data_IF_032394424096
#
_entry.id   IF_032394424096
#
_cell.length_a   1.000
_cell.length_b   1.000
_cell.length_c   1.000
_cell.angle_alpha   90.00
_cell.angle_beta   90.00
_cell.angle_gamma   90.00
#
_symmetry.space_group_name_H-M   'P 1'
#
loop_
_entity.id
_entity.type
_entity.pdbx_description
1 polymer ?
#
# COMPACT_ATOMS: atom_id res chain seq x y z
N UNK A 1 23.52 4.26 -24.84
CA UNK A 1 23.04 4.38 -22.97
C UNK A 1 21.64 4.98 -23.66
N UNK A 2 20.62 4.16 -23.48
CA UNK A 2 19.13 4.16 -23.39
C UNK A 2 19.03 5.80 -22.85
N UNK A 3 18.74 7.04 -23.18
CA UNK A 3 18.47 8.15 -22.16
C UNK A 3 17.34 7.77 -20.95
N UNK A 4 17.55 7.49 -20.04
CA UNK A 4 16.42 7.47 -18.61
C UNK A 4 15.25 8.79 -18.91
N UNK A 5 14.25 8.13 -19.45
CA UNK A 5 12.84 8.91 -19.43
C UNK A 5 12.83 10.06 -19.10
N UNK A 6 12.61 11.15 -19.33
CA UNK A 6 12.47 12.59 -18.64
C UNK A 6 11.23 12.70 -17.44
N UNK A 7 10.94 12.80 -16.53
CA UNK A 7 9.66 13.14 -15.31
C UNK A 7 9.60 14.50 -15.86
N UNK A 8 7.84 14.32 -16.30
CA UNK A 8 6.88 15.58 -16.55
C UNK A 8 7.11 16.55 -15.15
N UNK A 9 6.77 15.91 -13.83
CA UNK A 9 6.81 17.21 -13.04
C UNK A 9 7.54 16.50 -12.14
N UNK A 10 8.52 17.18 -11.71
CA UNK A 10 9.29 16.96 -10.77
C UNK A 10 8.65 17.23 -9.13
N UNK A 11 9.86 16.74 -8.05
CA UNK A 11 8.22 16.82 -6.97
C UNK A 11 8.52 18.13 -6.35
N UNK A 12 9.09 19.22 -6.64
CA UNK A 12 8.54 20.40 -6.18
C UNK A 12 8.14 21.13 -7.25
N UNK A 13 8.13 21.15 -8.31
CA UNK A 13 6.80 21.36 -9.57
C UNK A 13 5.41 21.30 -8.95
N UNK A 14 4.93 22.06 -9.96
CA UNK A 14 3.19 22.28 -9.23
C UNK A 14 2.60 22.60 -10.81
N UNK A 15 2.09 21.30 -11.73
CA UNK A 15 1.23 21.21 -12.74
C UNK A 15 -0.04 22.62 -12.46
N UNK A 16 0.53 23.11 -14.21
CA UNK A 16 -1.21 23.32 -14.22
C UNK A 16 -2.34 23.16 -13.81
N UNK A 17 -3.21 24.12 -12.55
CA UNK A 17 -4.24 23.97 -12.23
C UNK A 17 -5.76 22.74 -13.17
N UNK A 18 -5.75 22.58 -14.31
CA UNK A 18 -6.17 21.30 -15.06
C UNK A 18 -5.75 20.03 -14.86
N UNK A 19 -4.22 20.30 -15.20
CA UNK A 19 -3.31 19.02 -15.15
C UNK A 19 -3.41 18.30 -13.70
N UNK A 20 -3.89 19.38 -13.30
CA UNK A 20 -3.37 19.20 -11.22
C UNK A 20 -4.11 18.37 -11.28
N UNK A 21 -5.66 18.78 -11.44
CA UNK A 21 -7.03 18.12 -10.81
C UNK A 21 -7.06 16.99 -11.64
N UNK A 22 -6.45 16.45 -13.40
CA UNK A 22 -6.42 15.33 -13.66
C UNK A 22 -5.68 14.39 -13.26
N UNK A 23 -4.51 14.93 -12.86
CA UNK A 23 -3.40 14.06 -12.47
C UNK A 23 -3.74 13.60 -10.90
N UNK A 24 -4.28 14.65 -10.07
CA UNK A 24 -4.78 14.17 -8.66
C UNK A 24 -6.03 13.16 -8.52
N UNK A 25 -6.90 13.74 -9.73
CA UNK A 25 -8.20 12.72 -10.00
C UNK A 25 -7.86 11.06 -10.31
N UNK A 26 -6.58 11.06 -11.10
CA UNK A 26 -5.86 10.03 -11.76
C UNK A 26 -5.39 9.16 -10.46
N UNK A 27 -4.68 9.93 -9.69
CA UNK A 27 -4.07 9.09 -8.36
C UNK A 27 -5.29 8.48 -7.86
N UNK A 28 -6.27 9.46 -7.49
CA UNK A 28 -7.34 8.67 -6.49
C UNK A 28 -8.04 7.60 -6.84
N UNK A 29 -8.63 7.57 -8.04
CA UNK A 29 -9.13 6.47 -9.06
C UNK A 29 -8.39 5.20 -8.88
N UNK A 30 -6.75 5.62 -9.04
CA UNK A 30 -6.19 4.41 -9.47
C UNK A 30 -5.38 3.83 -7.82
N UNK A 31 -5.82 4.33 -6.82
CA UNK A 31 -5.56 3.94 -5.80
C UNK A 31 -7.33 3.58 -4.69
N UNK A 32 -8.01 3.44 -5.60
CA UNK A 32 -9.54 3.12 -5.16
C UNK A 32 -9.61 1.51 -4.32
N UNK A 33 -8.99 0.63 -5.37
CA UNK A 33 -9.08 -0.56 -5.53
C UNK A 33 -8.75 -0.94 -3.98
N UNK A 34 -7.72 -0.46 -3.27
CA UNK A 34 -6.94 -0.57 -1.70
C UNK A 34 -8.05 -0.54 -0.95
N UNK A 35 -8.22 0.70 -0.53
CA UNK A 35 -9.41 0.93 0.60
C UNK A 35 -11.03 0.19 0.08
N UNK A 36 -11.27 -0.25 -0.93
CA UNK A 36 -12.12 -0.76 -1.08
C UNK A 36 -12.38 -2.31 -0.75
N UNK A 37 -11.05 -2.62 -1.32
CA UNK A 37 -10.56 -4.10 -0.95
C UNK A 37 -10.28 -4.76 0.08
N UNK A 38 -9.73 -3.77 1.12
CA UNK A 38 -9.44 -4.16 2.71
C UNK A 38 -10.70 -3.68 3.33
N UNK A 39 -11.56 -2.62 2.77
CA UNK A 39 -12.62 -2.52 3.72
C UNK A 39 -13.77 -3.95 3.35
N UNK A 40 -13.61 -4.39 2.59
CA UNK A 40 -14.98 -5.13 2.39
C UNK A 40 -14.02 -6.69 2.90
N UNK A 41 -12.87 -6.97 3.14
CA UNK A 41 -12.74 -8.03 4.02
C UNK A 41 -12.72 -7.61 5.23
N UNK A 42 -12.21 -6.65 5.87
CA UNK A 42 -12.70 -6.19 7.02
C UNK A 42 -13.78 -6.11 7.64
N UNK A 43 -14.97 -5.87 6.87
CA UNK A 43 -16.22 -5.86 7.06
C UNK A 43 -16.70 -7.59 7.21
N UNK A 44 -16.31 -8.36 6.65
CA UNK A 44 -16.55 -9.95 6.35
C UNK A 44 -16.00 -10.23 7.72
N UNK A 45 -14.62 -9.93 8.28
CA UNK A 45 -14.22 -10.45 9.88
C UNK A 45 -14.52 -9.92 10.91
N UNK A 46 -15.28 -8.59 10.59
CA UNK A 46 -15.90 -8.13 11.60
C UNK A 46 -17.72 -8.54 11.84
N UNK A 47 -17.94 -9.64 10.91
CA UNK A 47 -19.07 -9.70 11.68
C UNK A 47 -20.52 -8.84 10.60
N UNK A 48 -19.95 -8.01 9.57
CA UNK A 48 -20.53 -6.91 8.76
C UNK A 48 -20.89 -7.66 7.33
N UNK A 49 -20.80 -8.75 7.08
CA UNK A 49 -20.81 -8.99 5.50
C UNK A 49 -22.16 -8.78 5.01
N UNK A 50 -23.12 -8.69 5.95
CA UNK A 50 -24.63 -8.67 5.76
C UNK A 50 -25.02 -7.85 5.73
N UNK A 51 -24.35 -6.28 6.22
CA UNK A 51 -24.58 -4.90 6.54
C UNK A 51 -23.75 -3.96 5.71
N UNK A 52 -24.51 -3.83 4.58
CA UNK A 52 -24.03 -2.48 3.81
C UNK A 52 -23.95 -1.47 4.34
N UNK A 53 -24.76 -1.41 5.55
CA UNK A 53 -24.40 0.58 6.27
C UNK A 53 -23.44 0.18 6.67
N UNK A 54 -22.85 -0.44 7.79
CA UNK A 54 -21.05 -0.50 8.23
C UNK A 54 -20.22 -0.86 7.13
N UNK A 55 -20.12 -1.73 6.38
CA UNK A 55 -19.41 -1.94 5.13
C UNK A 55 -19.30 -0.18 4.58
N UNK A 56 -20.61 0.71 3.88
CA UNK A 56 -19.96 1.53 3.97
C UNK A 56 -19.27 2.69 4.66
N UNK A 57 -19.85 2.41 5.99
CA UNK A 57 -19.04 3.59 7.15
C UNK A 57 -17.41 3.01 7.06
N UNK A 58 -17.10 1.79 7.15
CA UNK A 58 -15.48 1.08 7.22
C UNK A 58 -15.21 1.96 6.05
N UNK A 59 -15.46 1.57 4.66
CA UNK A 59 -14.82 2.37 3.18
C UNK A 59 -15.00 3.80 3.46
N UNK A 60 -16.02 4.51 3.90
CA UNK A 60 -16.20 6.18 4.03
C UNK A 60 -14.61 6.14 5.27
N UNK A 61 -15.14 5.69 6.51
CA UNK A 61 -13.66 6.06 7.41
C UNK A 61 -12.11 5.87 6.57
N UNK A 62 -12.12 4.62 5.81
CA UNK A 62 -10.72 4.06 5.30
C UNK A 62 -10.56 5.29 4.18
N UNK A 63 -11.45 5.68 3.23
CA UNK A 63 -11.19 6.77 2.63
C UNK A 63 -10.56 8.35 3.38
N UNK A 64 -11.41 8.37 4.26
CA UNK A 64 -10.95 9.52 5.12
C UNK A 64 -9.78 9.68 5.35
N UNK A 65 -9.30 8.54 6.15
CA UNK A 65 -7.85 8.60 6.78
C UNK A 65 -6.67 8.25 5.38
N UNK A 66 -7.17 7.34 4.67
CA UNK A 66 -6.25 7.45 3.41
C UNK A 66 -5.88 8.83 2.79
N UNK A 67 -6.99 9.63 2.64
CA UNK A 67 -7.06 11.27 2.44
C UNK A 67 -5.96 11.95 2.98
N UNK A 68 -6.23 11.62 4.51
CA UNK A 68 -5.57 12.70 5.80
C UNK A 68 -4.20 12.04 5.90
N UNK A 69 -4.27 11.06 6.06
CA UNK A 69 -2.67 10.42 5.76
C UNK A 69 -1.76 10.42 4.61
N UNK A 70 -2.41 10.27 3.17
CA UNK A 70 -1.21 11.11 2.30
C UNK A 70 -1.23 12.29 2.59
N UNK A 71 -2.37 13.26 2.66
CA UNK A 71 -1.61 14.79 2.89
C UNK A 71 -0.77 14.90 3.86
N UNK A 72 -0.79 14.61 5.21
CA UNK A 72 0.00 14.63 5.94
C UNK A 72 1.41 14.05 5.73
N UNK A 73 1.57 12.72 4.43
CA UNK A 73 2.74 12.02 4.45
C UNK A 73 3.64 12.73 3.53
N UNK A 74 2.37 13.52 2.49
CA UNK A 74 3.58 14.23 1.32
C UNK A 74 3.45 15.68 2.11
N UNK A 75 3.29 16.16 2.94
CA UNK A 75 3.46 17.69 3.52
C UNK A 75 4.57 17.71 4.73
N UNK A 76 3.96 17.15 5.75
CA UNK A 76 5.03 16.80 6.93
C UNK A 76 5.77 15.42 7.51
N UNK A 77 5.27 13.98 6.61
CA UNK A 77 5.99 13.07 6.32
C UNK A 77 7.66 13.39 5.79
N UNK A 78 7.48 11.95 5.00
CA UNK A 78 8.81 11.71 4.27
C UNK A 78 8.53 12.91 3.01
N UNK A 79 7.57 13.29 2.45
CA UNK A 79 7.51 14.68 1.71
C UNK A 79 8.05 14.11 0.38
N UNK A 80 7.91 12.70 -0.07
CA UNK A 80 7.62 12.46 -1.38
C UNK A 80 5.98 12.24 -1.97
N UNK A 81 6.64 12.07 -3.20
CA UNK A 81 4.78 11.72 -3.76
C UNK A 81 4.16 10.33 -3.93
N UNK A 82 3.92 10.52 -1.89
CA UNK A 82 3.34 8.62 -1.68
C UNK A 82 1.87 8.75 -1.96
N UNK A 83 1.30 7.54 -1.98
CA UNK A 83 -0.10 7.37 -1.36
C UNK A 83 -0.06 6.53 -0.24
N UNK A 84 -0.55 6.81 1.33
CA UNK A 84 -0.98 6.09 2.35
C UNK A 84 -2.37 5.31 1.80
N UNK A 85 -2.11 4.06 1.81
CA UNK A 85 -3.37 2.90 1.17
C UNK A 85 -3.84 2.09 3.02
N UNK A 86 -4.89 1.60 2.83
CA UNK A 86 -4.88 0.54 4.29
C UNK A 86 -3.93 -0.57 3.83
N UNK A 87 -3.27 -1.31 5.05
CA UNK A 87 -2.86 -2.21 4.84
C UNK A 87 -3.43 -3.42 5.34
N UNK A 88 -3.34 -4.45 3.75
CA UNK A 88 -4.19 -6.48 4.44
C UNK A 88 -3.17 -7.02 5.49
N UNK A 89 -2.35 -6.68 5.72
CA UNK A 89 -1.55 -7.25 6.73
C UNK A 89 -2.21 -7.09 8.43
N UNK A 90 -3.09 -6.33 8.36
CA UNK A 90 -4.01 -6.15 9.62
C UNK A 90 -4.89 -6.88 9.87
N UNK A 91 -5.21 -8.40 8.36
CA UNK A 91 -6.74 -8.93 8.30
C UNK A 91 -6.06 -10.24 9.09
N UNK A 92 -4.75 -10.49 8.98
CA UNK A 92 -4.62 -12.03 9.64
C UNK A 92 -5.09 -11.81 11.11
N UNK A 93 -4.11 -10.60 12.17
CA UNK A 93 -4.88 -10.45 13.34
C UNK A 93 -6.23 -10.15 13.43
N UNK A 94 -6.81 -9.52 12.40
CA UNK A 94 -8.27 -9.82 12.92
C UNK A 94 -8.84 -11.21 12.60
N UNK A 95 -8.11 -12.03 11.71
CA UNK A 95 -9.24 -13.47 11.16
C UNK A 95 -8.85 -14.56 12.85
N UNK A 96 -7.52 -14.22 13.22
CA UNK A 96 -6.67 -14.52 14.61
C UNK A 96 -7.70 -14.58 15.55
N UNK A 97 -8.04 -13.03 16.11
CA UNK A 97 -9.12 -12.37 16.80
C UNK A 97 -10.41 -13.16 16.81
N UNK A 98 -10.96 -13.29 15.55
CA UNK A 98 -12.23 -13.23 15.45
C UNK A 98 -12.55 -15.27 15.54
N UNK A 99 -11.52 -15.69 15.39
CA UNK A 99 -11.58 -17.10 16.01
C UNK A 99 -11.79 -17.64 17.29
N UNK A 100 -11.17 -16.53 18.15
CA UNK A 100 -11.30 -16.42 19.69
C UNK A 100 -12.65 -16.62 20.43
N UNK A 101 -12.87 -16.99 21.26
CA UNK A 101 -14.31 -17.52 21.36
C UNK A 101 -15.32 -16.28 22.45
N UNK A 102 -14.24 -14.87 23.01
CA UNK A 102 -14.73 -13.94 23.12
C UNK A 102 -15.31 -13.29 21.96
N UNK A 103 -14.57 -13.13 20.77
CA UNK A 103 -14.71 -12.22 19.87
C UNK A 103 -15.57 -13.21 18.44
N UNK A 104 -16.49 -14.16 18.73
CA UNK A 104 -16.85 -15.09 17.62
C UNK A 104 -18.03 -14.18 17.13
N UNK A 105 -18.21 -14.43 15.90
CA UNK A 105 -19.90 -13.35 15.26
C UNK A 105 -20.60 -14.47 15.97
N UNK A 106 -21.83 -14.04 16.27
CA UNK A 106 -23.32 -14.27 16.45
C UNK A 106 -23.63 -15.09 15.45
N UNK A 107 -23.97 -16.22 15.79
CA UNK A 107 -24.56 -17.30 14.58
C UNK A 107 -25.55 -16.84 13.73
N UNK A 108 -26.00 -16.04 13.69
CA UNK A 108 -26.70 -14.95 12.20
C UNK A 108 -25.28 -14.55 11.24
N UNK A 109 -24.51 -14.95 11.83
CA UNK A 109 -23.37 -14.67 10.91
C UNK A 109 -22.24 -15.22 10.69
N UNK A 110 -22.21 -16.21 9.41
CA UNK A 110 -21.25 -17.49 8.78
C UNK A 110 -19.75 -16.74 9.59
N UNK A 111 -18.88 -17.22 10.45
CA UNK A 111 -17.31 -16.53 10.55
C UNK A 111 -16.67 -17.34 9.22
N UNK A 112 -15.75 -16.52 8.72
CA UNK A 112 -15.14 -17.61 7.87
C UNK A 112 -14.40 -18.64 8.47
N UNK A 113 -14.08 -19.72 8.39
CA UNK A 113 -13.48 -20.41 8.18
C UNK A 113 -11.83 -20.29 8.18
N UNK A 114 -10.87 -20.51 7.96
CA UNK A 114 -9.44 -19.93 7.57
C UNK A 114 -8.93 -21.03 6.92
N UNK A 115 -9.77 -22.22 6.89
CA UNK A 115 -9.59 -23.40 5.84
C UNK A 115 -10.44 -23.13 4.64
N UNK A 116 -11.42 -22.24 4.90
CA UNK A 116 -12.33 -22.67 3.46
C UNK A 116 -11.85 -21.63 2.12
N UNK A 117 -11.41 -22.84 1.40
CA UNK A 117 -11.17 -21.90 -0.10
C UNK A 117 -11.88 -21.46 -1.06
N UNK A 118 -13.22 -20.94 -0.71
CA UNK A 118 -14.13 -19.82 -0.97
C UNK A 118 -14.44 -18.61 -0.11
N UNK A 119 -13.22 -18.13 0.59
CA UNK A 119 -12.90 -16.92 1.18
C UNK A 119 -13.09 -16.31 0.17
N UNK A 120 -12.87 -14.74 0.24
CA UNK A 120 -12.72 -13.28 -0.44
C UNK A 120 -10.93 -13.29 -0.82
N UNK A 121 -10.59 -13.24 0.86
CA UNK A 121 -9.17 -13.71 1.17
C UNK A 121 -8.11 -14.37 0.21
N UNK A 122 -8.37 -15.53 -0.31
CA UNK A 122 -7.94 -16.43 -1.46
C UNK A 122 -8.15 -16.03 -2.82
N UNK A 123 -9.37 -14.80 -3.16
CA UNK A 123 -9.71 -14.65 -4.23
C UNK A 123 -8.89 -13.15 -4.67
N UNK A 124 -8.10 -12.35 -3.68
CA UNK A 124 -7.73 -10.82 -3.51
C UNK A 124 -5.96 -11.39 -3.17
N UNK A 125 -5.91 -12.25 -2.68
CA UNK A 125 -4.52 -13.06 -2.29
C UNK A 125 -4.00 -14.01 -3.03
N UNK A 126 -4.76 -14.67 -3.64
CA UNK A 126 -3.97 -16.08 -4.55
C UNK A 126 -5.37 -17.04 -4.95
N UNK A 127 -5.63 -16.81 -6.13
CA UNK A 127 -6.62 -18.15 -6.62
C UNK A 127 -6.18 -17.57 -8.19
N UNK A 128 -5.76 -18.76 -9.18
CA UNK A 128 -5.15 -18.87 -10.68
C UNK A 128 -6.27 -18.75 -11.73
N UNK A 129 -5.73 -17.13 -11.88
CA UNK A 129 -6.67 -16.77 -13.03
C UNK A 129 -5.39 -16.07 -13.50
N UNK A 130 -4.65 -16.64 -14.35
CA UNK A 130 -3.46 -16.70 -15.04
C UNK A 130 -4.08 -15.70 -16.39
N UNK A 131 -4.60 -14.66 -16.70
CA UNK A 131 -5.05 -13.45 -17.86
C UNK A 131 -4.00 -13.73 -19.14
N UNK A 132 -4.36 -14.32 -20.57
CA UNK A 132 -3.14 -14.13 -21.38
C UNK A 132 -3.07 -13.05 -21.65
N UNK A 133 -1.63 -12.92 -21.23
CA UNK A 133 -0.33 -11.31 -20.85
C UNK A 133 -0.21 -11.11 -23.05
N UNK A 134 -1.13 -10.87 -23.47
CA UNK A 134 -0.90 -10.31 -25.25
C UNK A 134 -1.38 -9.18 -25.20
N UNK A 135 -0.50 -7.93 -25.32
CA UNK A 135 -1.20 -6.67 -25.82
C UNK A 135 -0.96 -5.70 -24.69
N UNK A 136 -0.57 -5.49 -24.15
CA UNK A 136 -0.34 -4.20 -22.79
C UNK A 136 0.67 -3.20 -22.53
N UNK A 137 1.48 -3.04 -23.66
CA UNK A 137 1.75 -1.71 -24.26
C UNK A 137 1.37 -0.89 -25.15
N UNK A 138 -0.05 0.23 -24.90
CA UNK A 138 0.56 1.39 -25.94
C UNK A 138 -0.38 2.50 -25.91
N UNK A 139 -0.31 3.39 -24.50
CA UNK A 139 -0.34 4.42 -24.14
C UNK A 139 -0.82 4.99 -22.64
N UNK A 140 0.47 6.34 -22.36
CA UNK A 140 0.60 5.90 -20.91
C UNK A 140 -0.58 7.26 -20.52
N UNK A 141 -0.68 7.27 -19.08
CA UNK A 141 -1.08 7.96 -18.52
C UNK A 141 -2.72 8.14 -18.32
N UNK A 142 -3.64 7.75 -19.42
CA UNK A 142 -5.42 7.73 -19.13
C UNK A 142 -5.71 6.30 -19.17
N UNK A 143 -4.80 5.12 -19.12
CA UNK A 143 -5.10 3.65 -19.30
C UNK A 143 -5.84 2.75 -18.50
N UNK A 144 -5.04 3.31 -17.50
CA UNK A 144 -5.55 2.45 -16.14
C UNK A 144 -7.18 3.31 -15.38
N UNK A 145 -7.38 4.56 -15.54
CA UNK A 145 -8.26 5.17 -15.45
C UNK A 145 -9.55 4.50 -16.67
N UNK A 146 -9.30 4.35 -17.91
CA UNK A 146 -9.78 3.74 -19.17
C UNK A 146 -10.39 2.58 -18.46
N UNK A 147 -9.56 1.52 -18.17
CA UNK A 147 -9.86 -0.03 -17.67
C UNK A 147 -10.86 0.05 -17.10
N UNK A 148 -10.67 1.05 -15.92
CA UNK A 148 -11.86 1.12 -14.20
C UNK A 148 -13.00 1.16 -14.99
N UNK A 149 -13.01 2.25 -16.29
CA UNK A 149 -14.46 3.04 -16.38
C UNK A 149 -14.97 1.85 -17.36
N UNK A 150 -14.08 1.57 -18.59
CA UNK A 150 -14.32 0.40 -19.41
C UNK A 150 -14.89 -0.89 -18.48
N UNK A 151 -14.20 -1.44 -17.55
CA UNK A 151 -14.54 -2.58 -17.05
C UNK A 151 -15.95 -2.44 -16.54
N UNK A 152 -16.12 -1.69 -15.55
CA UNK A 152 -17.11 -0.73 -15.76
C UNK A 152 -18.53 -0.79 -16.02
N UNK A 153 -18.24 -0.21 -17.52
CA UNK A 153 -18.96 -0.47 -17.87
C UNK A 153 -19.62 -1.53 -19.09
N UNK A 154 -18.88 -2.22 -19.41
CA UNK A 154 -18.82 -3.20 -19.75
C UNK A 154 -19.70 -4.43 -18.67
N UNK A 155 -18.71 -4.68 -17.35
CA UNK A 155 -19.88 -5.55 -16.62
C UNK A 155 -21.43 -4.58 -16.49
N UNK A 156 -21.42 -3.68 -16.11
CA UNK A 156 -22.85 -2.91 -16.55
C UNK A 156 -23.64 -3.42 -17.69
N UNK A 157 -22.93 -3.56 -18.96
CA UNK A 157 -23.63 -4.09 -20.07
C UNK A 157 -24.33 -5.40 -19.97
N UNK A 158 -23.45 -6.47 -19.38
CA UNK A 158 -23.34 -7.88 -19.27
C UNK A 158 -24.58 -8.36 -18.12
N UNK A 159 -24.32 -7.05 -17.06
CA UNK A 159 -25.92 -6.77 -16.08
C UNK A 159 -27.14 -6.75 -17.10
N UNK A 160 -26.73 -5.49 -17.42
CA UNK A 160 -28.23 -4.93 -18.32
C UNK A 160 -28.42 -6.11 -19.21
N UNK A 161 -27.59 -6.96 -20.24
CA UNK A 161 -27.91 -7.94 -21.23
C UNK A 161 -28.97 -9.42 -20.29
N UNK A 162 -28.45 -9.64 -18.85
CA UNK A 162 -29.11 -10.46 -18.17
C UNK A 162 -28.02 -11.85 -18.35
N UNK A 163 -26.99 -11.54 -18.45
CA UNK A 163 -25.88 -12.61 -18.23
C UNK A 163 -24.95 -13.35 -17.52
N UNK A 164 -25.72 -12.38 -16.49
CA UNK A 164 -24.94 -12.35 -14.68
C UNK A 164 -26.25 -13.40 -14.20
N UNK A 165 -25.95 -14.09 -13.43
CA UNK A 165 -26.85 -14.94 -12.87
C UNK A 165 -27.52 -13.61 -11.50
N UNK A 166 -28.53 -13.98 -11.10
CA UNK A 166 -29.71 -13.05 -10.51
C UNK A 166 -29.24 -13.64 -8.88
N UNK A 167 -28.53 -14.91 -8.76
CA UNK A 167 -28.78 -15.67 -7.87
C UNK A 167 -27.87 -14.78 -6.47
N UNK A 168 -27.67 -14.79 -5.52
CA UNK A 168 -26.75 -14.11 -4.54
C UNK A 168 -25.83 -14.73 -4.05
N UNK A 169 -25.76 -15.86 -4.64
CA UNK A 169 -24.87 -17.44 -3.92
C UNK A 169 -24.20 -17.64 -5.27
N UNK A 170 -24.24 -17.19 -6.16
CA UNK A 170 -23.24 -17.39 -7.29
C UNK A 170 -22.30 -16.44 -7.52
N UNK A 171 -20.64 -16.84 -8.20
CA UNK A 171 -20.01 -16.25 -7.92
C UNK A 171 -20.15 -15.10 -9.41
N UNK A 172 -21.16 -15.41 -10.31
CA UNK A 172 -21.12 -14.16 -11.38
C UNK A 172 -22.11 -13.01 -10.53
N UNK A 173 -23.05 -13.16 -9.52
CA UNK A 173 -23.66 -12.20 -8.89
C UNK A 173 -22.53 -10.96 -8.26
N UNK A 174 -21.36 -11.55 -8.23
CA UNK A 174 -20.44 -10.59 -7.53
C UNK A 174 -19.72 -10.24 -8.87
N UNK A 175 -20.45 -9.91 -10.36
CA UNK A 175 -19.75 -9.23 -11.48
C UNK A 175 -21.19 -8.36 -11.79
N UNK A 176 -21.73 -8.06 -11.19
CA UNK A 176 -23.21 -7.39 -11.27
C UNK A 176 -22.59 -6.10 -10.93
N UNK A 177 -23.15 -5.35 -11.59
CA UNK A 177 -23.14 -3.58 -11.14
C UNK A 177 -24.79 -3.00 -10.47
N UNK A 178 -25.73 -3.80 -10.63
CA UNK A 178 -27.07 -3.51 -9.73
C UNK A 178 -27.08 -4.52 -8.68
N UNK A 179 -26.25 -5.26 -8.24
CA UNK A 179 -26.12 -6.20 -6.62
C UNK A 179 -25.96 -5.31 -5.76
N UNK A 180 -25.63 -4.10 -5.69
CA UNK A 180 -25.49 -3.01 -4.37
C UNK A 180 -26.40 -1.80 -4.68
N UNK A 181 -27.38 -1.73 -5.96
CA UNK A 181 -28.03 -0.19 -6.69
C UNK A 181 -28.81 0.26 -5.34
N UNK A 182 -29.13 -0.40 -4.47
CA UNK A 182 -30.28 -0.25 -2.73
C UNK A 182 -28.97 0.49 -2.04
N UNK A 183 -27.90 0.56 -2.43
CA UNK A 183 -27.17 1.33 -1.40
C UNK A 183 -26.92 2.61 -2.05
N UNK A 184 -27.21 3.00 -2.82
CA UNK A 184 -27.03 4.44 -3.08
C UNK A 184 -28.38 5.16 -2.91
N UNK A 185 -29.59 4.82 -2.76
CA UNK A 185 -30.66 5.53 -2.35
C UNK A 185 -30.80 5.67 -1.12
N UNK A 186 -30.31 4.42 -0.49
CA UNK A 186 -30.16 4.59 1.43
C UNK A 186 -29.40 5.41 1.79
N UNK A 187 -28.10 5.40 1.19
CA UNK A 187 -26.95 6.64 1.60
C UNK A 187 -27.23 7.83 2.11
N UNK A 188 -26.84 8.16 3.04
CA UNK A 188 -26.94 9.70 3.43
C UNK A 188 -26.11 10.37 2.35
N UNK A 189 -26.61 11.80 2.27
CA UNK A 189 -25.53 12.42 1.42
C UNK A 189 -24.13 12.88 2.01
N UNK A 190 -24.37 13.19 3.39
CA UNK A 190 -23.30 13.49 4.21
C UNK A 190 -23.50 12.06 5.20
N UNK A 191 -22.05 11.59 5.23
CA UNK A 191 -21.73 11.03 6.59
C UNK A 191 -20.29 11.24 7.04
N UNK A 192 -20.07 12.02 8.64
CA UNK A 192 -18.65 12.21 8.56
C UNK A 192 -18.19 11.04 9.51
N UNK A 193 -17.36 10.23 9.27
CA UNK A 193 -16.41 9.28 9.95
C UNK A 193 -15.94 9.84 11.73
N UNK A 194 -16.52 9.37 12.49
CA UNK A 194 -15.55 10.06 13.78
C UNK A 194 -15.32 9.11 15.14
N UNK A 195 -14.91 9.33 16.12
CA UNK A 195 -14.01 8.58 16.99
C UNK A 195 -14.51 7.98 17.85
N UNK A 196 -14.77 6.44 17.58
CA UNK A 196 -15.79 5.73 18.59
C UNK A 196 -16.73 5.30 18.16
N UNK A 197 -17.30 5.67 16.71
CA UNK A 197 -18.79 5.37 16.04
C UNK A 197 -18.57 3.40 16.23
N UNK A 198 -18.11 2.89 16.36
CA UNK A 198 -17.96 1.45 16.03
C UNK A 198 -17.96 0.41 17.38
N UNK A 199 -17.68 1.56 18.26
CA UNK A 199 -17.35 0.89 19.95
C UNK A 199 -16.31 1.79 21.07
N UNK A 200 -16.19 1.22 22.14
CA UNK A 200 -15.62 2.08 22.84
C UNK A 200 -13.67 1.35 22.57
N UNK A 201 -13.25 1.79 23.42
CA UNK A 201 -11.69 0.87 23.51
C UNK A 201 -11.72 -0.39 24.19
N UNK A 202 -11.13 -1.31 23.81
CA UNK A 202 -11.03 -2.86 24.43
C UNK A 202 -9.49 -3.03 24.29
N UNK A 203 -8.80 -3.42 25.07
CA UNK A 203 -7.57 -3.82 25.06
C UNK A 203 -7.33 -5.66 25.55
N UNK A 204 -6.79 -6.47 24.41
CA UNK A 204 -6.48 -7.58 24.70
C UNK A 204 -5.13 -7.81 24.35
N UNK A 205 -4.63 -8.58 25.32
CA UNK A 205 -3.02 -8.70 25.13
C UNK A 205 -2.31 -9.55 23.94
N UNK A 206 -3.32 -10.48 23.54
CA UNK A 206 -3.03 -11.40 22.37
C UNK A 206 -3.10 -10.51 21.15
N UNK A 207 -4.44 -9.51 20.95
CA UNK A 207 -4.85 -8.64 19.61
C UNK A 207 -3.71 -7.36 19.53
N UNK A 208 -2.96 -7.45 20.90
CA UNK A 208 -2.00 -6.59 20.74
C UNK A 208 -0.93 -7.13 20.08
N UNK A 209 -0.48 -8.24 20.50
CA UNK A 209 0.66 -8.56 20.01
C UNK A 209 0.76 -8.88 18.76
N UNK A 210 -0.74 -9.67 17.86
CA UNK A 210 -0.15 -9.85 16.60
C UNK A 210 -0.39 -8.39 15.91
N UNK A 211 -1.71 -7.26 16.57
CA UNK A 211 -1.26 -5.99 15.49
C UNK A 211 -0.01 -5.66 15.59
N UNK A 212 0.65 -5.80 16.57
CA UNK A 212 2.19 -5.40 17.22
C UNK A 212 2.90 -5.83 15.65
N UNK A 213 2.80 -6.81 15.75
CA UNK A 213 3.28 -7.21 14.14
C UNK A 213 3.45 -6.82 13.48
N UNK A 214 2.23 -6.86 12.98
CA UNK A 214 1.50 -6.44 11.61
C UNK A 214 2.26 -5.31 11.33
N UNK A 215 2.38 -4.28 12.50
CA UNK A 215 2.79 -2.65 12.47
C UNK A 215 3.91 -3.03 11.97
N UNK A 216 4.69 -3.66 12.56
CA UNK A 216 6.68 -3.98 12.18
C UNK A 216 6.51 -4.34 10.74
N UNK A 217 5.78 -5.09 10.28
CA UNK A 217 5.64 -5.57 9.19
C UNK A 217 5.62 -4.60 7.81
N UNK A 218 4.45 -3.62 8.29
CA UNK A 218 4.00 -2.77 7.31
C UNK A 218 5.00 -1.17 7.34
N UNK A 219 5.89 -1.42 8.41
CA UNK A 219 6.62 -0.06 8.63
C UNK A 219 7.92 -1.02 8.11
N UNK A 220 8.68 -1.94 7.61
CA UNK A 220 9.66 -2.36 6.71
C UNK A 220 8.79 -2.58 5.23
N UNK A 221 7.67 -2.40 5.36
CA UNK A 221 7.64 -2.76 3.59
C UNK A 221 7.52 -0.87 3.05
N UNK A 222 6.98 -0.52 4.11
CA UNK A 222 7.22 1.12 3.83
C UNK A 222 8.41 1.90 3.54
N UNK A 223 9.67 1.31 4.36
CA UNK A 223 10.90 1.70 4.13
C UNK A 223 11.29 1.05 2.45
N UNK A 224 11.43 0.60 2.21
CA UNK A 224 11.45 0.03 0.89
C UNK A 224 10.71 0.70 -0.41
N UNK A 225 9.11 1.23 0.31
CA UNK A 225 8.47 1.95 -0.49
C UNK A 225 9.29 3.63 -1.05
N UNK A 226 9.42 3.94 0.13
CA UNK A 226 10.34 5.42 -0.07
C UNK A 226 11.18 5.23 -0.93
N UNK A 227 12.19 4.11 -0.55
CA UNK A 227 13.49 4.48 -1.21
C UNK A 227 13.17 4.33 -2.69
N UNK A 228 11.96 2.98 -2.89
CA UNK A 228 11.59 3.07 -4.61
C UNK A 228 10.89 4.20 -4.88
N UNK A 229 10.11 5.34 -4.26
CA UNK A 229 9.50 6.61 -4.21
C UNK A 229 10.93 7.49 -4.97
N UNK A 230 11.71 7.17 -4.12
CA UNK A 230 13.07 8.36 -4.16
C UNK A 230 13.41 8.21 -5.49
N UNK A 231 13.77 6.92 -5.71
CA UNK A 231 14.61 6.67 -6.84
C UNK A 231 13.80 6.62 -8.35
N UNK A 232 12.37 6.86 -8.26
CA UNK A 232 11.68 6.67 -9.06
C UNK A 232 11.39 8.13 -8.81
N UNK A 233 11.44 9.07 -8.54
CA UNK A 233 11.38 10.43 -8.25
C UNK A 233 12.59 11.32 -8.81
N UNK A 234 13.57 10.35 -8.67
CA UNK A 234 14.80 10.88 -9.54
C UNK A 234 15.60 12.13 -8.00
N UNK A 235 15.29 11.54 -7.11
CA UNK A 235 16.07 12.64 -5.62
C UNK A 235 17.02 11.92 -4.77
N UNK A 236 17.95 12.00 -4.24
CA UNK A 236 19.04 11.35 -3.61
C UNK A 236 18.15 10.64 -2.75
N UNK A 237 18.97 9.46 -2.04
CA UNK A 237 18.73 8.87 -1.00
C UNK A 237 18.09 9.05 -0.02
N UNK A 238 17.18 9.01 1.00
CA UNK A 238 16.56 9.35 1.84
C UNK A 238 17.35 9.60 2.87
N UNK A 239 17.57 10.74 4.20
CA UNK A 239 18.55 10.74 4.96
C UNK A 239 17.78 10.64 5.91
N UNK A 240 18.22 9.80 7.17
CA UNK A 240 17.77 9.46 8.55
C UNK A 240 16.40 9.66 9.03
N UNK A 241 16.57 11.43 9.42
CA UNK A 241 15.45 12.41 10.07
C UNK A 241 13.86 12.05 9.10
N UNK A 242 14.33 11.62 7.74
CA UNK A 242 13.19 11.69 6.47
C UNK A 242 12.57 10.47 7.27
N UNK A 243 13.35 9.05 6.94
CA UNK A 243 12.26 7.59 7.74
C UNK A 243 11.95 8.53 8.50
N UNK A 244 12.53 8.65 9.49
CA UNK A 244 11.88 8.97 11.00
C UNK A 244 10.27 9.46 11.31
N UNK A 245 10.56 10.42 10.11
CA UNK A 245 9.36 11.65 10.01
C UNK A 245 8.40 10.91 9.62
N UNK A 246 8.63 10.13 8.14
CA UNK A 246 7.84 9.24 7.62
C UNK A 246 6.84 7.92 8.74
N UNK A 247 7.52 7.37 9.17
CA UNK A 247 6.97 6.30 9.76
C UNK A 247 6.31 7.10 11.31
N UNK A 248 6.74 7.98 12.02
CA UNK A 248 5.80 8.62 12.45
C UNK A 248 4.45 9.19 12.36
N UNK A 249 4.41 9.74 10.98
CA UNK A 249 3.42 10.15 10.28
C UNK A 249 2.47 8.97 10.16
N UNK A 250 2.97 7.64 9.65
CA UNK A 250 2.01 6.71 9.81
C UNK A 250 1.54 6.28 10.54
N UNK A 251 2.55 5.90 11.71
CA UNK A 251 2.21 5.52 13.02
C UNK A 251 0.78 6.18 13.46
N UNK A 252 0.90 7.58 13.23
CA UNK A 252 0.13 8.78 14.05
C UNK A 252 -1.16 8.22 12.69
N UNK A 253 -1.65 8.15 11.83
CA UNK A 253 -2.29 7.85 11.08
C UNK A 253 -3.09 6.41 11.34
N UNK A 254 -1.85 5.93 11.54
CA UNK A 254 -2.63 4.38 11.81
C UNK A 254 -3.06 3.99 13.48
N UNK A 255 -3.37 5.17 14.05
CA UNK A 255 -3.83 5.81 15.73
C UNK A 255 -5.29 5.93 15.32
N UNK A 256 -4.82 7.27 14.09
CA UNK A 256 -6.16 7.67 13.88
C UNK A 256 -7.34 7.13 13.16
N UNK A 257 -6.57 5.96 11.97
CA UNK A 257 -7.35 5.01 11.48
C UNK A 257 -7.84 3.78 12.89
N UNK A 258 -7.55 3.37 13.69
CA UNK A 258 -7.83 2.42 14.66
C UNK A 258 -9.01 3.45 15.31
N UNK A 259 -8.85 4.37 15.80
CA UNK A 259 -9.79 5.30 16.35
C UNK A 259 -11.59 5.66 15.42
N UNK A 260 -11.32 5.44 14.46
CA UNK A 260 -12.04 6.16 13.60
C UNK A 260 -13.06 4.84 13.18
N UNK A 261 -12.59 3.77 13.51
CA UNK A 261 -13.00 2.14 13.09
C UNK A 261 -12.88 1.56 12.07
N UNK A 262 -11.65 2.31 11.17
CA UNK A 262 -11.36 1.22 9.88
C UNK A 262 -10.72 0.33 10.03
N UNK A 263 -10.26 -0.40 11.13
CA UNK A 263 -10.21 -1.60 11.38
C UNK A 263 -8.68 -1.94 10.69
N UNK A 264 -7.58 -1.22 9.59
CA UNK A 264 -6.66 -1.75 9.36
C UNK A 264 -5.70 -0.40 9.61
N UNK A 265 -4.09 -0.31 9.32
CA UNK A 265 -3.44 0.81 9.34
C UNK A 265 -3.36 1.47 7.89
N UNK A 266 -2.62 2.42 8.34
CA UNK A 266 -1.94 3.04 7.41
C UNK A 266 -0.67 2.54 6.61
N UNK A 267 -0.54 2.77 5.40
CA UNK A 267 0.97 1.87 4.85
C UNK A 267 1.03 3.25 3.46
N UNK A 268 1.96 3.05 3.21
CA UNK A 268 2.53 3.54 1.81
C UNK A 268 2.62 2.02 0.86
N UNK A 269 1.65 3.03 -0.42
CA UNK A 269 1.41 1.93 -1.95
C UNK A 269 1.81 2.44 -3.21
N UNK A 270 3.08 1.33 -3.09
CA UNK A 270 3.55 0.67 -4.22
C UNK A 270 3.03 0.91 -5.38
N UNK A 271 1.68 0.55 -5.42
CA UNK A 271 1.07 1.03 -6.73
C UNK A 271 1.19 2.12 -7.29
N UNK A 272 0.92 3.33 -6.83
CA UNK A 272 1.18 4.61 -7.05
C UNK A 272 2.40 5.05 -7.74
N UNK A 273 3.06 4.53 -6.82
CA UNK A 273 4.78 4.72 -7.12
C UNK A 273 5.37 4.02 -8.28
N UNK A 274 4.75 2.76 -8.49
CA UNK A 274 4.57 2.04 -9.78
C UNK A 274 4.01 3.31 -11.27
N UNK A 275 3.21 3.57 -10.71
CA UNK A 275 1.89 4.51 -11.69
C UNK A 275 2.97 5.83 -12.13
N UNK A 276 3.72 6.35 -10.70
CA UNK A 276 4.60 7.12 -11.10
C UNK A 276 5.97 7.21 -11.82
N UNK A 277 6.56 5.86 -11.86
CA UNK A 277 7.56 5.42 -12.85
C UNK A 277 6.94 5.41 -14.19
N UNK A 278 5.93 5.16 -14.63
CA UNK A 278 5.80 5.05 -16.06
C UNK A 278 5.08 6.41 -16.56
N UNK A 279 4.18 7.11 -15.55
CA UNK A 279 3.95 7.98 -16.17
C UNK A 279 4.51 9.75 -15.84
N UNK A 280 5.58 9.13 -14.87
CA UNK A 280 6.49 10.76 -14.52
C UNK A 280 6.23 11.64 -14.22
N UNK A 281 5.01 11.85 -13.48
CA UNK A 281 4.62 12.77 -13.01
C UNK A 281 4.93 12.73 -11.02
N UNK A 282 5.80 13.09 -10.81
CA UNK A 282 6.47 12.78 -9.28
C UNK A 282 5.83 14.13 -8.60
N UNK A 283 5.10 15.14 -8.94
CA UNK A 283 4.77 16.46 -8.75
C UNK A 283 3.83 16.22 -6.97
N UNK A 284 4.41 16.37 -5.47
CA UNK A 284 3.72 16.54 -4.22
C UNK A 284 2.25 17.21 -4.36
N UNK A 285 1.98 17.77 -5.26
CA UNK A 285 1.15 19.14 -5.15
C UNK A 285 0.00 17.60 -5.58
N UNK A 286 0.19 16.84 -6.84
CA UNK A 286 -0.88 16.31 -7.27
C UNK A 286 -1.22 15.12 -6.15
N UNK A 287 -0.49 14.44 -5.13
CA UNK A 287 -0.71 13.47 -4.37
C UNK A 287 -1.18 14.21 -3.35
N UNK A 288 -0.65 15.69 -3.11
CA UNK A 288 -1.77 16.62 -1.80
C UNK A 288 -3.14 16.81 -2.36
N UNK A 289 -3.60 16.50 -3.36
CA UNK A 289 -4.64 16.75 -4.03
C UNK A 289 -5.50 15.42 -3.96
N UNK A 290 -4.80 14.98 -4.59
CA UNK A 290 -5.29 13.02 -3.83
C UNK A 290 -5.65 13.11 -3.04
N UNK A 291 -5.26 13.66 -1.66
CA UNK A 291 -5.08 13.68 -0.63
C UNK A 291 -6.67 14.16 -0.24
N UNK A 292 -7.23 15.51 -0.24
CA UNK A 292 -7.98 16.34 -0.55
C UNK A 292 -9.13 15.22 -0.99
N UNK A 293 -9.40 15.20 -2.77
CA UNK A 293 -10.17 14.48 -3.35
C UNK A 293 -10.41 12.68 -2.15
N UNK A 294 -9.99 12.30 -1.85
CA UNK A 294 -10.14 11.14 -1.44
C UNK A 294 -10.99 11.69 0.49
N UNK A 295 -10.55 12.98 0.78
CA UNK A 295 -11.50 13.33 2.22
C UNK A 295 -12.77 13.78 1.70
N UNK A 296 -12.80 14.40 0.63
CA UNK A 296 -13.64 14.73 -0.25
C UNK A 296 -15.14 13.66 -0.50
N UNK A 297 -14.11 12.61 -0.74
CA UNK A 297 -14.77 11.31 -1.38
C UNK A 297 -15.81 10.45 -0.22
N UNK A 298 -14.88 10.66 1.14
CA UNK A 298 -15.29 10.21 2.40
C UNK A 298 -16.46 11.27 3.12
N UNK A 299 -16.41 12.35 2.76
CA UNK A 299 -17.72 13.13 3.50
C UNK A 299 -18.89 12.90 3.16
N UNK A 300 -18.90 13.00 1.58
CA UNK A 300 -19.95 12.68 0.37
C UNK A 300 -20.43 11.11 1.04
N UNK A 301 -21.48 10.78 1.59
CA UNK A 301 -22.21 9.39 1.38
C UNK A 301 -22.31 8.43 0.37
N UNK A 302 -22.67 9.22 -0.58
CA UNK A 302 -23.23 9.36 -1.82
C UNK A 302 -22.06 8.88 -3.03
N UNK A 303 -21.00 9.35 -3.03
CA UNK A 303 -19.63 8.76 -3.39
C UNK A 303 -19.16 7.70 -3.22
N UNK A 304 -18.90 7.35 -2.00
CA UNK A 304 -18.65 6.06 -1.44
C UNK A 304 -19.16 4.71 -1.71
N UNK A 305 -21.29 5.24 -1.64
CA UNK A 305 -21.81 4.13 -2.06
C UNK A 305 -22.19 3.63 -3.40
N UNK A 306 -21.37 4.37 -4.63
CA UNK A 306 -21.23 5.10 -5.77
C UNK A 306 -19.59 3.62 -6.13
N UNK A 307 -18.79 3.85 -5.13
CA UNK A 307 -17.73 3.20 -5.50
C UNK A 307 -18.05 1.75 -4.54
N UNK A 308 -18.73 1.71 -3.90
CA UNK A 308 -19.26 0.10 -3.69
C UNK A 308 -19.68 -0.95 -4.60
N UNK A 309 -19.80 -0.17 -5.36
CA UNK A 309 -20.95 -0.80 -6.98
C UNK A 309 -20.08 -1.00 -7.93
N UNK A 310 -19.01 -1.03 -7.38
CA UNK A 310 -17.54 -1.50 -8.76
C UNK A 310 -17.67 -3.05 -7.91
N UNK A 311 -17.89 -3.61 -9.57
CA UNK A 311 -17.63 -4.93 -9.38
C UNK A 311 -16.30 -5.60 -8.87
N UNK A 312 -16.41 -6.54 -8.19
CA UNK A 312 -14.97 -7.24 -7.61
C UNK A 312 -14.12 -7.83 -8.54
N UNK A 313 -14.43 -8.16 -10.15
CA UNK A 313 -13.58 -9.01 -10.90
C UNK A 313 -13.04 -7.49 -11.36
N UNK A 314 -13.43 -6.37 -11.51
CA UNK A 314 -12.70 -4.69 -12.18
C UNK A 314 -11.63 -4.31 -10.99
N UNK A 315 -12.41 -4.84 -9.46
CA UNK A 315 -11.40 -4.05 -8.63
C UNK A 315 -10.14 -4.80 -8.87
N UNK A 316 -10.63 -6.29 -8.96
CA UNK A 316 -9.39 -7.60 -9.01
C UNK A 316 -8.28 -6.90 -10.16
N UNK A 317 -8.89 -6.76 -11.31
CA UNK A 317 -8.16 -6.32 -12.43
C UNK A 317 -7.58 -5.30 -12.46
N UNK A 318 -7.80 -4.25 -11.60
CA UNK A 318 -7.00 -3.18 -11.31
C UNK A 318 -5.97 -3.07 -10.32
N UNK A 319 -5.92 -4.01 -9.46
CA UNK A 319 -4.94 -4.02 -8.25
C UNK A 319 -3.77 -4.77 -9.36
N UNK A 320 -3.88 -6.08 -9.68
CA UNK A 320 -3.19 -6.60 -10.88
C UNK A 320 -2.58 -6.09 -11.42
N UNK A 321 -2.85 -4.76 -12.52
CA UNK A 321 -2.33 -3.88 -13.30
C UNK A 321 -1.13 -3.27 -12.56
N UNK A 322 -1.72 -2.45 -11.20
CA UNK A 322 -0.91 -1.71 -10.89
C UNK A 322 -0.22 -2.33 -9.73
N UNK A 323 -0.16 -3.38 -8.87
CA UNK A 323 0.97 -4.16 -8.44
C UNK A 323 1.99 -4.67 -9.45
N UNK A 324 1.64 -5.10 -10.50
CA UNK A 324 2.40 -5.76 -11.86
C UNK A 324 3.50 -4.47 -12.05
N UNK A 325 2.47 -3.40 -12.34
CA UNK A 325 3.62 -1.88 -12.83
C UNK A 325 4.33 -1.69 -11.50
N UNK A 326 4.29 -1.98 -10.68
CA UNK A 326 4.95 -1.67 -9.04
C UNK A 326 6.52 -2.67 -9.02
N UNK A 327 6.30 -4.10 -9.24
CA UNK A 327 7.20 -5.32 -9.41
C UNK A 327 7.74 -4.97 -10.57
N UNK A 328 7.29 -4.29 -11.76
CA UNK A 328 8.25 -4.41 -12.94
C UNK A 328 9.06 -3.07 -12.67
N UNK A 329 8.87 -1.95 -11.78
CA UNK A 329 9.73 -0.99 -11.81
C UNK A 329 10.70 -1.05 -10.28
N UNK A 330 10.25 -1.92 -9.57
CA UNK A 330 11.32 -2.76 -8.49
C UNK A 330 11.76 -3.47 -9.06
N UNK A 331 11.85 -3.81 -10.08
CA UNK A 331 13.04 -4.81 -10.42
C UNK A 331 13.93 -4.41 -11.65
N UNK A 332 13.21 -3.20 -11.92
CA UNK A 332 14.43 -2.33 -12.82
C UNK A 332 15.27 -1.40 -11.76
N UNK A 333 15.54 -1.69 -10.74
CA UNK A 333 16.33 -1.35 -9.28
C UNK A 333 17.29 -2.46 -9.07
N UNK A 334 17.29 -3.70 -9.54
CA UNK A 334 18.41 -4.57 -9.38
C UNK A 334 18.92 -4.24 -10.86
N UNK A 335 19.02 -3.03 -10.92
CA UNK A 335 20.06 -2.72 -12.24
C UNK A 335 21.19 -2.18 -11.44
N UNK A 336 21.02 -1.51 -10.09
CA UNK A 336 21.84 -0.63 -9.26
C UNK A 336 22.65 -1.82 -8.78
N UNK A 337 22.80 -2.93 -8.46
CA UNK A 337 23.67 -4.44 -8.26
C UNK A 337 24.40 -4.91 -9.60
N UNK A 338 25.20 -5.55 -9.48
CA UNK A 338 26.35 -5.98 -10.07
C UNK A 338 25.08 -7.71 -10.54
N UNK A 339 24.14 -7.69 -11.70
CA UNK A 339 23.86 -8.31 -11.88
C UNK A 339 24.84 -9.66 -12.81
N UNK A 340 25.71 -9.39 -12.83
CA UNK A 340 26.80 -10.45 -13.44
C UNK A 340 27.29 -11.44 -12.41
N UNK A 341 27.45 -11.21 -11.50
CA UNK A 341 27.62 -11.45 -9.81
C UNK A 341 26.40 -12.68 -10.03
N UNK A 342 27.18 -14.45 -10.03
CA UNK A 342 26.45 -15.50 -9.62
C UNK A 342 26.03 -15.39 -8.39
N UNK A 343 26.46 -15.25 -7.58
CA UNK A 343 26.42 -14.69 -5.68
C UNK A 343 24.57 -13.73 -5.94
N UNK A 344 24.98 -12.43 -6.41
CA UNK A 344 23.45 -11.79 -6.40
C UNK A 344 22.56 -12.62 -7.10
N UNK A 345 22.85 -13.15 -8.33
CA UNK A 345 22.04 -13.68 -9.13
C UNK A 345 20.97 -14.91 -8.04
N UNK A 346 21.93 -15.72 -7.30
CA UNK A 346 21.26 -17.20 -6.29
C UNK A 346 20.91 -15.78 -5.11
N UNK A 347 20.89 -15.32 -4.57
CA UNK A 347 20.52 -14.37 -4.04
C UNK A 347 19.14 -13.82 -3.98
N UNK A 348 18.76 -13.56 -4.99
CA UNK A 348 17.70 -12.83 -5.81
C UNK A 348 16.62 -13.86 -6.03
N UNK A 349 16.84 -14.94 -7.02
CA UNK A 349 16.41 -16.22 -7.11
C UNK A 349 15.59 -16.81 -5.83
N UNK A 350 16.79 -17.06 -4.89
CA UNK A 350 16.27 -17.83 -3.63
C UNK A 350 15.10 -17.18 -2.68
N UNK A 351 15.71 -15.73 -2.68
CA UNK A 351 14.82 -15.32 -1.88
C UNK A 351 13.54 -15.00 -2.41
N UNK A 352 13.13 -14.88 -3.58
CA UNK A 352 12.07 -14.65 -4.22
C UNK A 352 11.18 -15.89 -4.56
N UNK A 353 12.04 -17.18 -4.77
CA UNK A 353 11.17 -18.23 -4.79
C UNK A 353 11.03 -18.86 -3.12
N UNK A 354 11.91 -18.73 -2.17
CA UNK A 354 11.38 -18.75 -0.71
C UNK A 354 10.23 -18.01 -0.13
N UNK A 355 9.99 -16.85 -0.72
CA UNK A 355 9.03 -15.68 -0.86
C UNK A 355 7.95 -16.10 -1.02
N UNK A 356 7.57 -17.18 -2.27
CA UNK A 356 6.34 -17.40 -2.79
C UNK A 356 6.39 -19.05 -2.04
N UNK A 357 6.99 -19.56 -2.14
CA UNK A 357 7.11 -20.83 -1.44
C UNK A 357 6.32 -20.96 0.10
N UNK A 358 7.32 -20.67 0.96
CA UNK A 358 6.80 -20.40 2.35
C UNK A 358 5.68 -19.90 2.77
N UNK A 359 4.99 -18.71 2.41
CA UNK A 359 3.54 -18.71 2.93
C UNK A 359 2.49 -19.48 1.96
N UNK A 360 2.77 -19.95 0.70
CA UNK A 360 1.97 -21.39 0.79
C UNK A 360 2.14 -22.29 1.05
N UNK A 361 2.71 -22.72 1.69
CA UNK A 361 3.37 -24.33 2.66
C UNK A 361 2.41 -23.89 3.61
N UNK A 362 2.73 -22.60 4.67
CA UNK A 362 2.00 -22.30 5.56
C UNK A 362 0.38 -22.50 5.62
N UNK A 363 0.20 -21.99 4.47
CA UNK A 363 -1.49 -22.05 4.37
C UNK A 363 -2.16 -23.20 4.16
N UNK A 364 -1.16 -24.42 3.22
CA UNK A 364 -1.43 -25.37 3.21
C UNK A 364 -1.48 -26.71 4.30
N UNK A 365 -0.48 -26.26 5.34
CA UNK A 365 -0.30 -27.38 6.67
C UNK A 365 -0.56 -26.08 7.74
N UNK A 366 -1.83 -26.28 8.18
CA UNK A 366 -1.97 -25.29 9.11
C UNK A 366 -2.01 -26.12 10.67
N UNK A 367 -1.22 -27.33 10.76
CA UNK A 367 -1.26 -27.91 11.96
C UNK A 367 0.86 -28.38 11.61
N UNK A 368 1.12 -27.75 10.74
CA UNK A 368 2.78 -28.04 10.18
C UNK A 368 3.88 -27.19 11.42
N UNK A 369 3.48 -26.43 11.91
CA UNK A 369 3.97 -25.73 12.85
C UNK A 369 3.33 -25.84 14.36
N UNK A 370 4.57 -26.56 15.01
CA UNK A 370 3.65 -27.01 16.86
C UNK A 370 4.98 -26.85 17.34
N UNK A 371 5.25 -25.45 18.49
CA UNK A 371 6.34 -25.06 19.23
C UNK A 371 5.88 -25.64 20.68
N UNK A 372 4.33 -26.23 21.01
CA UNK A 372 4.08 -26.85 22.15
C UNK A 372 3.06 -25.41 22.79
N UNK A 373 3.39 -24.15 21.85
CA UNK A 373 2.89 -23.05 22.21
C UNK A 373 1.93 -22.01 21.23
N UNK A 374 0.33 -21.98 21.35
CA UNK A 374 -0.35 -21.46 20.36
C UNK A 374 -0.44 -20.11 19.78
N UNK A 375 0.20 -19.21 20.89
CA UNK A 375 0.92 -18.30 20.90
C UNK A 375 2.08 -17.87 19.95
N UNK A 376 2.69 -18.35 19.95
CA UNK A 376 4.30 -19.01 19.46
C UNK A 376 3.63 -18.92 17.92
N UNK A 377 3.15 -20.50 17.80
CA UNK A 377 2.74 -20.79 16.36
C UNK A 377 2.03 -19.95 15.49
N UNK A 378 1.00 -19.15 16.40
CA UNK A 378 0.42 -17.95 15.30
C UNK A 378 1.52 -16.75 15.04
N UNK A 379 2.32 -16.46 15.79
CA UNK A 379 3.31 -15.51 15.49
C UNK A 379 3.81 -16.32 14.42
N UNK A 380 4.48 -17.11 14.58
CA UNK A 380 5.20 -17.51 13.27
C UNK A 380 4.61 -17.67 11.70
N UNK A 381 3.41 -18.36 12.16
CA UNK A 381 2.68 -18.73 10.79
C UNK A 381 2.06 -17.17 10.56
N UNK A 382 1.96 -16.02 10.81
CA UNK A 382 2.27 -14.67 10.77
C UNK A 382 2.87 -14.47 9.79
N UNK A 383 3.99 -14.32 10.56
CA UNK A 383 5.83 -13.94 9.96
C UNK A 383 5.83 -15.05 8.71
N UNK A 384 5.55 -16.41 8.38
CA UNK A 384 6.20 -16.42 7.46
C UNK A 384 5.11 -16.91 6.30
N UNK A 385 3.60 -16.37 6.49
CA UNK A 385 2.68 -16.08 5.48
C UNK A 385 2.64 -14.72 5.05
N UNK A 386 3.73 -14.24 5.28
CA UNK A 386 4.40 -12.63 4.60
C UNK A 386 5.12 -13.04 3.46
N UNK A 387 5.06 -12.72 2.05
CA UNK A 387 6.06 -13.52 1.22
C UNK A 387 7.18 -12.17 1.18
N UNK A 388 6.73 -10.62 1.58
CA UNK A 388 7.66 -9.95 1.53
C UNK A 388 8.75 -10.01 2.92
N UNK A 389 7.96 -10.45 3.82
CA UNK A 389 8.61 -10.42 5.25
C UNK A 389 9.84 -11.52 4.70
N UNK A 390 9.86 -12.89 4.44
CA UNK A 390 10.58 -14.19 4.08
C UNK A 390 11.28 -13.89 3.00
N UNK A 391 10.68 -13.42 1.87
CA UNK A 391 11.50 -12.80 0.80
C UNK A 391 12.84 -11.72 1.41
N UNK A 392 12.79 -10.56 1.67
CA UNK A 392 13.49 -10.24 2.74
C UNK A 392 14.48 -10.40 3.69
N UNK A 393 13.84 -11.66 4.87
CA UNK A 393 15.03 -11.87 5.45
C UNK A 393 15.83 -12.70 5.49
N UNK A 394 15.52 -13.77 3.99
CA UNK A 394 16.25 -14.72 3.57
C UNK A 394 17.25 -13.82 2.62
N UNK A 395 16.99 -12.83 1.73
CA UNK A 395 17.61 -12.78 0.86
C UNK A 395 18.67 -11.47 1.99
N UNK A 396 18.60 -10.81 2.80
CA UNK A 396 19.35 -10.23 3.71
C UNK A 396 20.44 -11.26 4.60
N UNK A 397 19.43 -12.31 5.11
CA UNK A 397 20.36 -13.44 5.31
C UNK A 397 21.85 -14.02 4.71
N UNK A 398 21.20 -14.18 3.32
CA UNK A 398 22.37 -14.64 2.37
C UNK A 398 23.21 -13.60 2.19
N UNK A 399 22.83 -12.25 2.34
CA UNK A 399 23.60 -11.48 1.86
C UNK A 399 24.72 -10.81 2.79
N UNK A 400 24.30 -11.11 4.15
CA UNK A 400 25.38 -11.09 5.01
C UNK A 400 26.01 -12.39 4.91
N UNK A 401 25.62 -13.73 4.93
CA UNK A 401 26.45 -14.72 5.33
C UNK A 401 27.23 -15.29 3.91
N UNK A 402 26.98 -14.85 2.45
CA UNK A 402 27.13 -14.99 1.33
C UNK A 402 28.43 -13.71 1.36
N UNK A 403 29.73 -14.54 1.56
CA UNK A 403 31.16 -13.25 0.73
C UNK A 403 30.98 -12.52 -0.76
N UNK A 404 30.72 -11.28 -0.44
CA UNK A 404 30.51 -10.29 -1.52
C UNK A 404 30.98 -8.85 -1.51
N UNK A 405 31.59 -7.95 -2.41
CA UNK A 405 32.41 -7.10 -2.05
C UNK A 405 30.79 -5.92 -2.18
N UNK A 406 31.32 -4.43 -1.62
CA UNK A 406 30.67 -3.39 -1.58
C UNK A 406 30.30 -2.82 -2.91
N UNK A 407 30.94 -2.84 -3.91
CA UNK A 407 30.31 -2.65 -5.35
C UNK A 407 29.64 -3.48 -6.12
N UNK A 408 29.65 -4.91 -5.58
CA UNK A 408 28.54 -5.66 -6.20
C UNK A 408 27.29 -5.80 -5.22
N UNK A 409 27.15 -5.39 -3.96
CA UNK A 409 26.44 -5.18 -3.50
C UNK A 409 25.29 -3.74 -4.01
N UNK A 410 26.22 -3.12 -4.56
CA UNK A 410 26.04 -1.35 -4.96
C UNK A 410 25.71 -0.76 -4.13
N UNK A 411 26.33 -0.94 -3.03
CA UNK A 411 26.12 -0.03 -1.83
C UNK A 411 27.06 1.07 -1.68
N UNK A 412 28.45 0.59 -2.76
CA UNK A 412 29.77 1.80 -2.40
C UNK A 412 29.36 3.47 -2.98
N UNK A 413 28.14 3.45 -3.94
CA UNK A 413 27.93 4.67 -4.88
C UNK A 413 27.22 5.12 -3.76
N UNK A 414 25.65 4.06 -3.04
CA UNK A 414 24.94 4.73 -2.42
C UNK A 414 25.51 5.55 -0.85
N UNK A 415 27.12 4.95 -0.37
CA UNK A 415 27.09 5.09 1.13
C UNK A 415 27.86 6.31 0.54
N UNK A 416 28.84 6.58 -0.65
CA UNK A 416 29.48 7.85 -1.18
C UNK A 416 28.52 9.18 -1.16
N UNK A 417 27.45 8.75 -1.16
CA UNK A 417 26.31 10.09 -2.00
C UNK A 417 25.98 10.32 -0.91
N UNK A 418 25.59 9.32 0.46
CA UNK A 418 24.87 9.66 1.93
C UNK A 418 25.78 10.32 2.81
N UNK A 419 27.06 10.03 2.88
CA UNK A 419 28.00 10.93 2.78
C UNK A 419 28.53 12.21 2.73
N UNK A 420 27.93 12.44 1.57
CA UNK A 420 28.19 13.76 0.88
C UNK A 420 29.56 14.65 0.22
N UNK A 421 30.73 13.15 0.32
CA UNK A 421 31.70 13.53 -0.65
C UNK A 421 32.09 13.70 -2.03
N UNK A 422 30.31 14.50 -2.48
CA UNK A 422 30.71 14.51 -4.25
C UNK A 422 31.34 16.46 -4.31
N UNK A 423 32.74 15.71 -4.25
CA UNK A 423 33.26 17.29 -4.65
C UNK A 423 34.11 16.63 -5.65
N UNK A 424 35.06 15.61 -5.80
CA UNK A 424 35.91 15.02 -6.91
C UNK A 424 36.12 14.06 -7.54
N UNK A 425 35.10 13.54 -8.22
CA UNK A 425 36.14 13.14 -9.15
C UNK A 425 34.85 12.25 -10.92
N UNK A 426 35.15 12.80 -11.68
CA UNK A 426 34.82 12.42 -13.14
C UNK A 426 34.83 11.07 -13.32
N UNK A 427 33.82 9.81 -12.88
CA UNK A 427 33.54 8.95 -13.24
C UNK A 427 32.45 8.43 -13.38
N UNK A 428 31.79 8.40 -14.36
CA UNK A 428 30.45 7.31 -14.92
C UNK A 428 29.11 8.10 -14.02
N UNK A 429 28.32 8.90 -14.36
CA UNK A 429 27.19 9.09 -14.25
C UNK A 429 26.26 8.03 -14.08
N UNK A 430 25.88 7.71 -12.50
CA UNK A 430 25.12 6.41 -12.10
C UNK A 430 23.37 6.95 -11.69
N UNK A 431 23.75 7.98 -11.44
CA UNK A 431 22.17 8.97 -11.69
C UNK A 431 22.35 10.18 -11.51
N UNK A 432 21.49 11.23 -12.50
CA UNK A 432 21.52 12.34 -12.31
C UNK A 432 20.26 13.10 -11.49
N UNK A 433 20.65 13.21 -10.51
CA UNK A 433 19.01 14.17 -9.74
C UNK A 433 18.33 15.37 -10.29
N UNK A 434 17.03 15.11 -10.30
CA UNK A 434 16.31 16.45 -10.54
C UNK A 434 16.29 17.57 -9.41
N UNK A 435 16.36 17.22 -8.57
CA UNK A 435 16.13 17.66 -7.23
C UNK A 435 17.25 17.25 -6.29
N UNK A 436 17.95 18.19 -5.21
CA UNK A 436 18.55 18.06 -3.96
C UNK A 436 17.94 17.46 -2.63
N UNK A 437 18.69 17.55 -1.34
CA UNK A 437 18.45 17.00 -0.32
C UNK A 437 17.31 17.59 0.61
N UNK A 438 17.05 18.92 0.01
CA UNK A 438 16.11 20.11 0.37
C UNK A 438 14.56 19.44 0.01
N UNK A 439 14.37 18.74 -0.82
CA UNK A 439 12.91 18.28 -0.95
C UNK A 439 12.73 17.50 0.25
N UNK A 440 13.07 16.68 1.27
CA UNK A 440 13.14 16.40 2.43
C UNK A 440 12.61 17.43 3.63
N UNK A 441 13.02 18.33 3.66
CA UNK A 441 13.49 19.63 4.36
C UNK A 441 12.00 20.14 5.19
N UNK A 442 11.66 20.13 6.06
CA UNK A 442 10.30 21.04 6.33
C UNK A 442 10.46 22.68 6.06
N UNK A 443 10.01 23.13 5.13
CA UNK A 443 10.46 24.78 4.50
C UNK A 443 9.58 25.98 5.42
N UNK A 444 8.58 25.48 6.63
CA UNK A 444 7.56 26.21 7.69
C UNK A 444 8.89 26.07 8.90
N UNK A 445 9.79 25.36 8.98
CA UNK A 445 10.44 25.00 10.35
C UNK A 445 11.98 26.70 10.12
N UNK A 446 11.79 27.07 11.09
CA UNK A 446 12.91 28.00 11.09
C UNK A 446 14.33 27.28 11.37
N UNK A 447 15.10 27.98 10.89
CA UNK A 447 16.89 27.60 10.82
C UNK A 447 16.85 27.15 12.25
N UNK A 448 16.30 28.84 12.90
CA UNK A 448 16.72 28.56 14.83
C UNK A 448 16.17 27.70 15.60
N UNK A 449 14.97 26.84 15.31
CA UNK A 449 14.50 25.40 15.73
C UNK A 449 15.48 24.65 15.33
N UNK A 450 15.85 24.23 13.81
CA UNK A 450 16.51 22.83 13.69
C UNK A 450 17.81 23.19 14.33
N UNK A 451 18.62 23.99 15.06
CA UNK A 451 19.11 24.22 15.75
C UNK A 451 19.34 23.87 17.38
N UNK A 452 17.67 23.92 18.05
CA UNK A 452 17.69 23.89 19.18
C UNK A 452 18.03 22.48 19.87
N UNK A 453 17.93 22.56 20.81
CA UNK A 453 18.21 21.11 21.39
C UNK A 453 17.09 20.08 21.58
N UNK A 454 16.07 20.59 21.27
CA UNK A 454 14.48 19.99 20.70
C UNK A 454 14.78 19.42 19.66
N UNK A 455 15.33 19.59 18.71
CA UNK A 455 15.59 19.58 17.42
C UNK A 455 16.33 18.39 17.14
N UNK A 456 17.08 18.19 18.24
CA UNK A 456 18.14 16.89 18.30
C UNK A 456 17.61 16.02 18.94
N UNK A 457 16.81 15.69 20.13
CA UNK A 457 16.15 14.95 20.73
C UNK A 457 15.23 14.33 20.02
N UNK A 458 14.69 14.97 19.12
CA UNK A 458 13.37 14.17 18.21
C UNK A 458 13.78 14.26 16.99
N UNK A 459 14.22 12.63 16.39
CA UNK A 459 14.75 12.40 15.25
C UNK A 459 14.32 12.74 14.00
N UNK A 460 13.51 13.12 14.24
CA UNK A 460 12.40 13.81 12.75
C UNK A 460 12.70 14.82 11.75
N UNK A 461 13.69 16.11 12.31
CA UNK A 461 13.95 16.89 12.19
C UNK A 461 15.22 17.07 11.48
N UNK A 462 15.65 17.65 10.43
CA UNK A 462 17.04 18.09 10.04
C UNK A 462 18.06 18.77 10.84
N UNK A 463 19.14 18.02 11.83
CA UNK A 463 19.87 18.77 12.69
C UNK A 463 21.05 19.32 11.76
N UNK A 464 20.95 20.57 11.79
CA UNK A 464 22.55 21.00 11.23
C UNK A 464 23.39 20.89 12.20
N UNK A 465 24.29 19.73 11.63
CA UNK A 465 25.41 20.04 12.30
C UNK A 465 26.44 20.82 12.39
N UNK A 466 27.16 21.17 13.51
CA UNK A 466 27.65 22.21 13.91
C UNK A 466 29.09 21.95 12.44
#
# INVERSE_FOLDING_TARGET
>A
MEKIRPLHYSISETPPFHLLGLFGLQQALLSVSAPLGVSIVVAEVVCAQKDEVIKAQILSASMLMCGVATFLMNTFGVRLPIFQGPTSMYIVPLLVMSSSPEWQCPGTYESINPVDNSSILLTVVGNNTAIPARQMILTKISRVMISLVVGWAFSGILTASGFFSDDPTSKEFLARTDAKGDIISRASVFDVPYPGKLGGLAFSTAGFLSFFIATLLSVLDSIGDYSACARTARVPPLPRFAFNRGIAVEGLATILSGSLGCCHASVSYGGNIGAMGITGVASRRVFQLCGIIYVLCAVVGKIGAFFITIPLPVLGGTSLVMMGLFIGMVLSYLETINLRSTRNLAIIGMALLLGLIMPYWVTNNPEGINTGSEQVDTLIKILLSNPSFVGGFFACAMDNSVPGTLKDRGLLEQMKELDGESSDLSTEKSTEYMEGREVYRLPFIPQAFRRSKVAKIFPMFDTVSK
#
